data_IF_201050895505
#
_entry.id   IF_201050895505
#
_cell.length_a   1.000
_cell.length_b   1.000
_cell.length_c   1.000
_cell.angle_alpha   90.00
_cell.angle_beta   90.00
_cell.angle_gamma   90.00
#
_symmetry.space_group_name_H-M   'P 1'
#
loop_
_entity.id
_entity.type
_entity.pdbx_description
1 polymer ?
#
# COMPACT_ATOMS: atom_id res chain seq x y z
N UNK A 1 7.07 -17.57 2.97
CA UNK A 1 6.90 -17.45 1.95
C UNK A 1 7.41 -16.44 1.01
N UNK A 2 7.87 -16.48 -0.24
CA UNK A 2 8.51 -15.27 -0.91
C UNK A 2 7.11 -14.28 -1.45
N UNK A 3 7.16 -13.22 -1.08
CA UNK A 3 5.99 -12.58 -1.67
C UNK A 3 5.93 -12.30 -3.24
N UNK A 4 5.42 -11.87 -4.13
CA UNK A 4 5.00 -11.55 -5.43
C UNK A 4 5.61 -9.84 -5.77
N UNK A 5 6.61 -9.73 -6.53
CA UNK A 5 7.04 -8.13 -7.10
C UNK A 5 5.23 -7.91 -7.80
N UNK A 6 4.83 -6.83 -7.46
CA UNK A 6 3.87 -6.15 -8.11
C UNK A 6 3.66 -4.44 -8.29
N UNK A 7 3.45 -3.72 -9.47
CA UNK A 7 3.56 -2.07 -9.05
C UNK A 7 1.76 -1.99 -8.58
N UNK A 8 2.17 -1.12 -7.63
CA UNK A 8 0.81 -0.40 -7.06
C UNK A 8 0.80 1.20 -6.90
N UNK A 9 -0.68 1.12 -7.13
CA UNK A 9 -1.03 2.68 -7.58
C UNK A 9 -1.71 2.91 -6.22
N UNK A 10 -0.93 4.03 -5.44
CA UNK A 10 -1.02 4.21 -4.23
C UNK A 10 -1.34 5.88 -4.46
N UNK A 11 -2.96 5.93 -3.92
CA UNK A 11 -3.97 6.73 -4.25
C UNK A 11 -3.84 7.93 -2.59
N UNK A 12 -3.22 7.17 -1.72
CA UNK A 12 -3.47 8.22 -0.27
C UNK A 12 -2.42 7.37 0.69
N UNK A 13 -1.87 8.32 1.57
CA UNK A 13 -1.15 7.58 3.27
C UNK A 13 -1.52 8.92 4.31
N UNK A 14 -2.14 7.84 4.88
CA UNK A 14 -2.09 8.74 6.44
C UNK A 14 -1.52 8.42 7.79
N UNK A 15 -1.03 9.16 7.94
CA UNK A 15 -0.65 8.57 9.77
C UNK A 15 -1.57 8.39 10.47
N UNK A 16 -1.69 7.58 11.48
CA UNK A 16 -3.13 7.10 11.68
C UNK A 16 -2.39 7.16 13.79
N UNK A 17 -2.51 7.40 14.51
CA UNK A 17 -2.62 7.47 15.83
C UNK A 17 -2.81 6.25 16.51
N UNK A 18 -2.65 4.87 17.10
CA UNK A 18 -2.92 3.80 17.77
C UNK A 18 -1.57 4.42 18.73
N UNK A 19 -2.26 5.62 19.80
CA UNK A 19 -1.60 5.70 21.12
C UNK A 19 -0.25 5.92 20.90
N UNK A 20 0.05 5.99 19.58
CA UNK A 20 1.63 6.27 19.83
C UNK A 20 2.53 6.93 18.71
N UNK A 21 1.24 7.14 17.17
CA UNK A 21 1.70 7.40 16.28
C UNK A 21 2.46 7.07 15.24
N UNK A 22 2.15 5.31 15.52
CA UNK A 22 3.26 4.54 15.04
C UNK A 22 3.23 3.88 13.31
N UNK A 23 1.96 3.73 13.07
CA UNK A 23 1.15 3.93 11.68
C UNK A 23 0.97 3.95 10.85
N UNK A 24 0.84 3.54 9.98
CA UNK A 24 0.61 4.88 8.09
C UNK A 24 -0.24 3.61 7.58
N UNK A 25 -1.72 4.28 7.38
CA UNK A 25 -2.74 3.84 6.36
C UNK A 25 -2.48 4.19 5.02
N UNK A 26 -2.09 3.18 4.41
CA UNK A 26 -1.74 3.52 3.20
C UNK A 26 -3.37 2.71 2.18
N UNK A 27 -3.42 3.39 0.94
CA UNK A 27 -4.53 2.92 0.17
C UNK A 27 -3.75 2.99 -1.48
N UNK A 28 -4.29 1.52 -1.88
CA UNK A 28 -3.37 1.49 -2.68
C UNK A 28 -4.52 0.81 -4.27
N UNK A 29 -4.24 0.68 -5.23
CA UNK A 29 -5.20 0.00 -6.61
C UNK A 29 -4.09 -1.12 -6.68
N UNK A 30 -4.95 -1.80 -6.71
CA UNK A 30 -4.07 -3.70 -7.30
C UNK A 30 -5.01 -3.89 -8.49
N UNK A 31 -4.08 -3.99 -9.80
CA UNK A 31 -4.99 -3.94 -11.44
C UNK A 31 -4.84 -5.70 -11.08
N UNK A 32 -5.18 -6.80 -10.88
CA UNK A 32 -4.87 -7.92 -10.99
C UNK A 32 -5.86 -8.06 -12.39
N UNK A 33 -4.55 -9.80 -13.15
CA UNK A 33 -6.04 -10.42 -14.36
C UNK A 33 -6.82 -10.08 -14.16
N UNK A 34 -7.73 -9.74 -14.51
CA UNK A 34 -9.25 -10.34 -13.59
C UNK A 34 -10.30 -9.30 -13.45
N UNK A 35 -9.53 -7.95 -13.04
CA UNK A 35 -10.29 -6.27 -11.87
C UNK A 35 -9.70 -5.55 -11.08
N UNK A 36 -10.02 -4.36 -10.92
CA UNK A 36 -9.04 -3.66 -10.28
C UNK A 36 -9.97 -3.76 -8.86
N UNK A 37 -9.26 -4.10 -7.63
CA UNK A 37 -8.99 -4.36 -6.37
C UNK A 37 -8.19 -2.98 -5.92
N UNK A 38 -9.02 -2.59 -4.65
CA UNK A 38 -8.87 -1.76 -3.84
C UNK A 38 -8.38 -2.29 -2.38
N UNK A 39 -7.01 -2.10 -1.89
CA UNK A 39 -6.31 -2.52 -0.92
C UNK A 39 -5.78 -1.21 -0.02
N UNK A 40 -6.22 -1.72 1.07
CA UNK A 40 -5.83 -0.22 2.34
C UNK A 40 -5.21 -1.53 3.39
N UNK A 41 -3.98 -1.22 4.05
CA UNK A 41 -2.96 -1.83 4.96
C UNK A 41 -2.55 -0.59 6.16
N UNK A 42 -2.05 -1.29 7.03
CA UNK A 42 -1.67 -0.03 7.89
C UNK A 42 -0.33 -0.92 7.95
N UNK A 43 0.82 -0.01 8.34
CA UNK A 43 2.05 0.23 8.47
C UNK A 43 2.49 0.02 9.24
N UNK A 44 3.05 -0.20 10.36
CA UNK A 44 3.87 -0.22 11.37
C UNK A 44 5.18 0.78 11.09
N UNK A 45 5.63 1.79 11.39
CA UNK A 45 6.54 2.41 11.29
C UNK A 45 7.36 2.84 12.52
N UNK A 46 8.47 2.36 12.49
CA UNK A 46 9.61 2.13 14.06
C UNK A 46 10.18 3.41 14.17
N UNK A 47 10.17 4.53 13.79
CA UNK A 47 10.85 5.90 13.80
C UNK A 47 10.29 6.61 12.41
N UNK A 48 10.70 7.75 12.59
CA UNK A 48 10.21 8.90 11.99
C UNK A 48 10.49 9.16 10.27
N UNK A 49 11.76 8.31 10.12
CA UNK A 49 12.61 8.22 8.58
C UNK A 49 11.35 7.83 8.27
N UNK A 50 10.80 6.78 8.35
CA UNK A 50 9.91 5.40 7.73
C UNK A 50 8.18 6.57 7.05
N UNK A 51 8.17 7.95 7.78
CA UNK A 51 7.16 8.81 7.82
C UNK A 51 7.79 9.74 6.28
N UNK A 52 9.06 9.81 6.41
CA UNK A 52 9.24 10.69 5.25
C UNK A 52 8.85 9.75 3.47
N UNK A 53 9.15 8.47 3.87
CA UNK A 53 8.81 7.83 2.39
C UNK A 53 7.18 8.09 2.45
N UNK A 54 6.01 8.17 3.07
CA UNK A 54 4.81 8.95 2.72
C UNK A 54 4.41 10.15 3.06
N UNK A 55 5.16 10.67 3.68
CA UNK A 55 4.34 12.41 3.64
C UNK A 55 4.72 13.17 2.11
N UNK A 56 4.95 12.41 1.27
CA UNK A 56 5.10 13.18 0.02
C UNK A 56 3.86 12.96 -0.99
N UNK A 57 2.68 12.22 -0.34
CA UNK A 57 1.90 11.81 -0.78
C UNK A 57 0.51 12.48 -0.75
N UNK A 58 0.17 12.93 -1.95
CA UNK A 58 -0.89 14.28 -1.73
C UNK A 58 -2.18 13.64 -2.36
N UNK A 59 -3.40 13.91 -1.52
CA UNK A 59 -4.91 14.02 -1.86
C UNK A 59 -5.27 14.15 -3.22
N UNK A 60 -5.91 13.21 -4.28
CA UNK A 60 -5.98 13.57 -5.49
C UNK A 60 -5.11 13.31 -6.45
N UNK A 61 -3.86 13.09 -5.92
CA UNK A 61 -2.33 12.71 -6.72
C UNK A 61 -2.57 10.72 -6.29
N UNK A 62 -1.72 10.15 -7.84
CA UNK A 62 -1.60 9.04 -7.85
C UNK A 62 0.02 8.85 -7.37
N UNK A 63 0.13 8.03 -7.02
CA UNK A 63 2.13 7.50 -7.25
C UNK A 63 2.08 5.90 -7.39
N UNK A 64 2.69 5.96 -8.32
CA UNK A 64 3.88 4.25 -8.24
C UNK A 64 4.10 3.77 -7.37
N UNK A 65 4.10 2.66 -6.91
CA UNK A 65 5.24 1.80 -5.92
C UNK A 65 5.51 0.47 -6.18
N UNK A 66 6.90 0.38 -6.18
CA UNK A 66 7.11 -1.18 -6.44
C UNK A 66 7.24 -1.96 -4.79
N UNK A 67 6.25 -3.17 -4.93
CA UNK A 67 5.59 -3.62 -4.11
C UNK A 67 6.30 -5.44 -3.93
N UNK A 68 6.32 -5.54 -2.56
CA UNK A 68 6.46 -7.54 -2.60
C UNK A 68 5.07 -7.63 -1.79
N UNK A 69 4.23 -8.19 -2.28
CA UNK A 69 3.17 -8.88 -1.35
C UNK A 69 2.65 -10.40 -1.52
N UNK A 70 2.04 -10.56 -0.85
CA UNK A 70 1.52 -12.20 -0.34
C UNK A 70 -0.02 -12.09 -0.54
N UNK A 71 -0.17 -13.14 -0.50
CA UNK A 71 -1.64 -13.54 -0.80
C UNK A 71 -2.30 -14.25 0.35
N UNK A 72 -3.34 -13.73 1.00
CA UNK A 72 -3.62 -14.21 2.63
C UNK A 72 -5.01 -15.08 2.12
N UNK A 73 -5.06 -16.13 2.25
CA UNK A 73 -6.34 -16.64 2.75
C UNK A 73 -7.12 -17.37 3.85
N UNK A 74 -7.66 -16.36 4.45
CA UNK A 74 -8.54 -16.66 5.50
C UNK A 74 -9.24 -18.00 5.22
N UNK A 75 -8.84 -19.32 5.89
CA UNK A 75 -9.88 -20.45 5.93
C UNK A 75 -10.72 -20.21 7.14
N UNK A 76 -12.39 -20.51 6.69
CA UNK A 76 -12.36 -21.59 6.12
C UNK A 76 -13.79 -21.45 5.86
N UNK A 77 -14.53 -21.79 4.50
CA UNK A 77 -15.72 -21.52 4.04
C UNK A 77 -15.58 -20.15 2.66
N UNK A 78 -15.18 -19.44 3.21
CA UNK A 78 -15.40 -17.83 2.05
C UNK A 78 -13.62 -17.92 1.71
N UNK A 79 -13.62 -18.20 0.60
CA UNK A 79 -12.79 -17.88 -1.08
C UNK A 79 -12.13 -16.00 -0.80
N UNK A 80 -11.84 -15.90 0.41
CA UNK A 80 -11.55 -14.43 0.18
C UNK A 80 -9.99 -13.95 0.69
N UNK A 81 -9.02 -14.38 -0.53
CA UNK A 81 -7.92 -14.28 -0.92
C UNK A 81 -7.53 -12.28 -0.53
N UNK A 82 -6.97 -11.85 0.64
CA UNK A 82 -6.81 -10.82 0.92
C UNK A 82 -5.47 -10.48 0.54
N UNK A 83 -4.58 -9.30 -0.15
CA UNK A 83 -3.21 -8.99 -0.39
C UNK A 83 -2.81 -8.17 0.68
N UNK A 84 -1.23 -8.74 0.89
CA UNK A 84 -0.87 -8.61 1.79
C UNK A 84 0.47 -7.87 1.56
N UNK A 85 0.76 -5.88 1.83
CA UNK A 85 1.82 -5.81 0.71
C UNK A 85 2.56 -5.55 2.24
N UNK A 86 4.41 -6.42 1.46
CA UNK A 86 5.30 -6.84 2.62
C UNK A 86 5.97 -5.45 2.80
N UNK A 87 6.57 -5.06 1.03
CA UNK A 87 7.11 -3.95 1.27
C UNK A 87 6.80 -3.06 0.37
N UNK A 88 7.32 -1.64 0.22
CA UNK A 88 6.75 -0.78 -0.36
C UNK A 88 8.14 0.34 -0.59
N UNK A 89 7.89 0.55 -2.23
CA UNK A 89 8.86 1.25 -2.38
C UNK A 89 8.92 2.55 -3.71
N UNK A 90 8.66 3.95 -3.04
CA UNK A 90 7.73 4.45 -4.62
C UNK A 90 8.99 4.86 -5.86
N UNK A 91 8.81 5.08 -6.86
CA UNK A 91 8.81 5.53 -8.21
C UNK A 91 9.55 6.52 -7.69
N UNK A 92 10.64 7.09 -8.04
CA UNK A 92 11.57 8.70 -7.89
C UNK A 92 10.42 9.58 -8.86
N UNK A 93 9.73 10.12 -8.56
CA UNK A 93 9.31 11.61 -9.30
C UNK A 93 7.99 11.55 -10.03
N UNK A 94 7.56 11.11 -10.67
CA UNK A 94 6.40 11.60 -11.34
C UNK A 94 4.86 10.48 -10.39
N UNK A 95 4.49 11.89 -10.00
CA UNK A 95 2.94 11.74 -9.71
C UNK A 95 2.41 11.70 -11.24
N UNK A 96 1.32 10.43 -11.20
CA UNK A 96 0.80 10.84 -12.67
C UNK A 96 -0.65 11.54 -12.67
N UNK A 97 -0.37 12.67 -13.05
CA UNK A 97 -1.54 13.45 -13.72
C UNK A 97 -2.54 12.90 -13.88
N UNK A 98 -4.07 12.59 -13.24
CA UNK A 98 -4.86 12.06 -14.06
C UNK A 98 -5.16 13.03 -15.23
N UNK A 99 -5.33 13.21 -16.53
CA UNK A 99 -5.88 13.96 -17.47
C UNK A 99 -7.32 14.38 -17.37
#
# INVERSE_FOLDING_TARGET
MSGIPMTLEVTGAIPVDFEQHQYIKVFAQVDAKGGVGSVSQMFKYNNLKDWDKFKHIKSGQTYKANCTVSFESEGDGDKKTEIVIETIEFEKNKAVQNA
#
